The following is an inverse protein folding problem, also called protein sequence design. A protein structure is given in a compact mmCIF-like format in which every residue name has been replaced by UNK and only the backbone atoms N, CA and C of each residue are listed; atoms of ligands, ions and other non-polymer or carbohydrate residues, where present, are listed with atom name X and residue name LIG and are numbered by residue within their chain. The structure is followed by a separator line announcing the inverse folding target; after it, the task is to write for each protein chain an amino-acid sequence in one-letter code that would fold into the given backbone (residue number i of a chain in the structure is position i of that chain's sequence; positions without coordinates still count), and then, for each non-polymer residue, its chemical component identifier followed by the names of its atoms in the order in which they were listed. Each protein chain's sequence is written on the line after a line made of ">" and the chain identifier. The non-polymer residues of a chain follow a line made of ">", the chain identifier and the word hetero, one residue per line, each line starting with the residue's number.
data_IF_623007934375
#
_entry.id   IF_623007934375
#
_cell.length_a   1.000
_cell.length_b   1.000
_cell.length_c   1.000
_cell.angle_alpha   90.00
_cell.angle_beta   90.00
_cell.angle_gamma   90.00
#
_symmetry.space_group_name_H-M   'P 1'
#
loop_
_entity.id
_entity.type
_entity.pdbx_description
1 polymer ?
#
# COMPACT_ATOMS: atom_id res chain seq x y z
N UNK A 1 -27.44 4.32 22.89
CA UNK A 1 -26.97 3.03 22.14
C UNK A 1 -28.03 3.32 20.66
N UNK A 2 -28.93 3.62 20.70
CA UNK A 2 -29.62 3.66 18.93
C UNK A 2 -28.96 4.57 18.17
N UNK A 3 -28.43 5.32 18.44
CA UNK A 3 -27.85 6.44 17.32
C UNK A 3 -26.62 6.15 16.66
N UNK A 4 -26.12 5.50 17.35
CA UNK A 4 -24.80 5.01 16.75
C UNK A 4 -25.12 4.10 15.61
N UNK A 5 -25.87 3.45 15.47
CA UNK A 5 -26.72 2.19 13.81
C UNK A 5 -26.62 2.86 13.25
N UNK A 6 -27.83 4.07 13.08
CA UNK A 6 -28.44 5.03 12.18
C UNK A 6 -27.32 5.71 11.23
N UNK A 7 -26.36 5.85 11.47
CA UNK A 7 -25.22 6.29 10.93
C UNK A 7 -24.19 5.67 10.07
N UNK A 8 -23.67 3.97 10.26
CA UNK A 8 -23.30 3.09 10.02
C UNK A 8 -24.47 2.40 8.92
N UNK A 9 -25.40 2.89 8.62
CA UNK A 9 -26.62 2.55 7.45
C UNK A 9 -26.71 3.22 6.56
N UNK A 10 -26.74 4.26 6.62
CA UNK A 10 -26.52 5.25 5.84
C UNK A 10 -25.08 5.63 5.04
N UNK A 11 -24.14 5.66 5.54
CA UNK A 11 -23.08 5.74 4.63
C UNK A 11 -23.02 4.20 3.89
N UNK A 12 -23.35 2.82 4.45
CA UNK A 12 -23.71 2.11 3.41
C UNK A 12 -24.71 2.18 2.46
N UNK A 13 -25.82 2.49 2.20
CA UNK A 13 -26.46 3.10 1.69
C UNK A 13 -26.13 4.37 -0.18
N UNK A 14 -25.54 4.95 0.55
CA UNK A 14 -24.71 6.20 -0.64
C UNK A 14 -23.58 5.28 -1.11
N UNK A 15 -22.86 4.70 -0.89
CA UNK A 15 -22.26 4.06 -1.39
C UNK A 15 -22.33 3.01 -2.75
N UNK A 16 -23.77 2.32 -2.55
CA UNK A 16 -23.98 1.48 -3.38
C UNK A 16 -24.82 2.09 -4.65
N UNK A 17 -24.67 3.65 -4.56
CA UNK A 17 -25.42 3.85 -5.90
C UNK A 17 -24.33 5.06 -7.22
N UNK A 18 -22.60 4.59 -6.68
CA UNK A 18 -21.82 5.13 -7.42
C UNK A 18 -20.38 4.07 -7.84
N UNK A 19 -21.10 3.12 -7.47
CA UNK A 19 -19.72 1.96 -7.29
C UNK A 19 -20.01 1.26 -8.76
N UNK A 20 -19.20 1.84 -9.62
CA UNK A 20 -18.54 1.41 -11.13
C UNK A 20 -17.50 0.59 -10.27
N UNK A 21 -16.81 -0.94 -10.69
CA UNK A 21 -16.02 -1.18 -10.16
C UNK A 21 -14.70 -0.26 -10.52
N UNK A 22 -14.28 0.49 -9.28
CA UNK A 22 -13.15 1.35 -9.71
C UNK A 22 -12.26 -0.01 -9.59
N UNK A 23 -11.20 -0.17 -10.96
CA UNK A 23 -10.36 -0.67 -11.59
C UNK A 23 -9.10 -0.52 -10.55
N UNK A 24 -8.16 -1.46 -9.91
CA UNK A 24 -7.40 -1.05 -9.17
C UNK A 24 -6.37 0.57 -9.71
N UNK A 25 -6.52 0.79 -11.06
CA UNK A 25 -6.11 1.76 -11.23
C UNK A 25 -6.39 2.86 -11.10
N UNK A 26 -7.69 3.03 -10.63
CA UNK A 26 -8.66 4.23 -10.16
C UNK A 26 -7.89 4.78 -8.69
N UNK A 27 -7.07 4.47 -7.93
CA UNK A 27 -6.96 5.13 -6.69
C UNK A 27 -5.71 6.13 -6.92
N UNK A 28 -5.09 6.34 -7.93
CA UNK A 28 -4.10 7.47 -8.20
C UNK A 28 -3.71 8.08 -9.15
N UNK A 29 -5.13 7.95 -9.90
CA UNK A 29 -4.55 8.27 -11.30
C UNK A 29 -5.31 9.78 -11.66
N UNK A 30 -4.24 10.54 -11.04
CA UNK A 30 -3.92 12.33 -11.33
C UNK A 30 -3.91 12.17 -12.89
N UNK A 31 -5.00 11.61 -13.83
CA UNK A 31 -5.16 12.02 -15.45
C UNK A 31 -4.95 13.60 -15.74
N UNK A 32 -3.57 14.20 -15.95
CA UNK A 32 -3.80 15.68 -17.03
C UNK A 32 -4.19 15.13 -18.09
N UNK A 33 -5.32 15.45 -18.79
CA UNK A 33 -6.36 15.06 -19.92
C UNK A 33 -5.62 16.43 -21.30
N UNK A 34 -4.22 16.07 -21.33
CA UNK A 34 -3.79 16.42 -22.89
C UNK A 34 -4.38 15.86 -24.15
N UNK A 35 -4.66 16.71 -25.03
CA UNK A 35 -5.53 15.11 -26.18
C UNK A 35 -4.76 14.56 -26.64
N UNK A 36 -4.81 12.67 -26.32
CA UNK A 36 -4.12 11.77 -26.99
C UNK A 36 -3.65 10.57 -26.34
N UNK A 37 -3.33 11.40 -24.90
CA UNK A 37 -2.80 10.13 -24.50
C UNK A 37 -2.80 10.44 -22.99
N UNK A 38 -3.60 8.96 -22.39
CA UNK A 38 -3.48 9.55 -20.84
C UNK A 38 -2.57 9.54 -20.37
N UNK A 39 -1.57 10.32 -19.62
CA UNK A 39 -0.71 10.06 -18.57
C UNK A 39 -1.42 9.99 -17.66
N UNK A 40 -0.96 8.24 -16.87
CA UNK A 40 -0.93 8.59 -15.48
C UNK A 40 -0.13 8.71 -14.89
N UNK A 41 -0.17 8.86 -13.47
CA UNK A 41 0.80 8.82 -12.70
C UNK A 41 0.50 8.44 -11.21
N UNK A 42 1.83 7.53 -11.03
CA UNK A 42 2.12 7.12 -9.47
C UNK A 42 3.24 7.85 -8.79
N UNK A 43 2.45 8.11 -7.34
CA UNK A 43 3.13 8.31 -6.31
C UNK A 43 4.41 7.93 -6.10
N UNK A 44 5.28 8.48 -5.40
CA UNK A 44 6.31 7.12 -4.17
C UNK A 44 5.26 7.29 -2.84
N UNK A 45 5.19 6.48 -2.54
CA UNK A 45 4.67 6.17 -1.64
C UNK A 45 6.02 5.36 -0.05
N UNK A 46 7.12 5.12 -0.86
CA UNK A 46 8.28 4.75 0.48
C UNK A 46 8.76 6.22 0.57
N UNK A 47 9.41 6.21 1.84
CA UNK A 47 10.18 7.17 2.33
C UNK A 47 11.80 6.55 2.90
N UNK A 48 12.83 7.41 2.27
CA UNK A 48 14.17 6.66 2.98
C UNK A 48 13.87 7.52 3.92
N UNK A 49 14.87 7.13 5.00
CA UNK A 49 15.55 7.27 6.56
C UNK A 49 17.20 8.62 6.30
N UNK A 50 17.27 9.09 7.21
CA UNK A 50 18.43 9.42 7.12
C UNK A 50 19.81 9.01 6.88
N UNK A 51 20.28 10.02 6.38
CA UNK A 51 21.61 9.55 5.24
C UNK A 51 21.28 8.41 3.91
N UNK A 52 19.86 8.89 3.36
CA UNK A 52 19.35 8.47 1.88
C UNK A 52 19.89 6.95 2.29
N UNK A 53 19.01 6.20 3.19
CA UNK A 53 18.87 4.52 3.59
C UNK A 53 17.71 4.55 3.28
N UNK A 54 17.23 2.99 2.39
CA UNK A 54 15.97 2.66 2.46
C UNK A 54 15.57 1.43 3.62
N UNK A 55 16.42 0.76 4.00
CA UNK A 55 16.18 -0.17 5.32
C UNK A 55 15.52 -1.80 4.88
N UNK A 56 15.78 -2.12 3.10
CA UNK A 56 15.15 -3.19 2.93
C UNK A 56 14.67 -4.36 3.81
N UNK A 57 15.26 -4.48 4.47
CA UNK A 57 15.80 -6.26 5.21
C UNK A 57 15.46 -5.39 6.30
N UNK A 58 15.11 -4.30 7.29
CA UNK A 58 14.47 -4.23 8.14
C UNK A 58 12.96 -4.67 8.43
N UNK A 59 12.44 -4.79 9.66
CA UNK A 59 11.11 -5.52 9.65
C UNK A 59 10.48 -4.24 9.83
N UNK A 60 9.05 -3.72 8.95
CA UNK A 60 8.09 -2.98 8.44
C UNK A 60 7.08 -2.84 9.86
N UNK A 61 7.14 -1.25 10.59
CA UNK A 61 6.34 -1.23 11.54
C UNK A 61 5.23 -0.76 11.09
N UNK A 62 4.13 -1.02 12.22
CA UNK A 62 2.65 -0.42 11.89
C UNK A 62 2.35 0.61 11.22
N UNK A 63 3.58 1.98 11.97
CA UNK A 63 2.88 2.89 11.27
C UNK A 63 3.57 3.45 10.02
N UNK A 64 4.59 2.41 9.52
CA UNK A 64 5.58 2.71 8.16
C UNK A 64 4.61 1.90 7.20
N UNK A 65 3.86 1.03 7.41
CA UNK A 65 2.89 0.63 6.56
C UNK A 65 1.61 1.28 6.80
N UNK A 66 0.80 2.28 7.23
CA UNK A 66 -0.07 2.97 7.78
C UNK A 66 0.72 4.25 6.89
N UNK A 67 1.86 4.88 6.61
CA UNK A 67 2.10 5.89 6.04
C UNK A 67 2.34 5.18 5.05
N UNK A 68 2.89 4.62 4.36
CA UNK A 68 2.70 3.87 2.86
C UNK A 68 1.39 3.85 2.34
N UNK A 69 0.05 3.22 3.43
CA UNK A 69 -1.17 2.77 2.79
C UNK A 69 -1.70 4.46 2.33
N UNK A 70 -1.65 5.14 3.05
CA UNK A 70 -2.30 6.88 3.43
C UNK A 70 -1.47 7.31 2.05
N UNK A 71 -0.05 7.16 1.40
CA UNK A 71 0.43 7.63 0.52
C UNK A 71 -0.42 7.26 -0.80
N UNK A 72 -1.12 5.97 -0.85
CA UNK A 72 -1.30 4.91 -1.84
C UNK A 72 -3.06 5.52 -2.21
N UNK A 73 -3.42 6.33 -1.19
CA UNK A 73 -4.54 7.06 -1.19
C UNK A 73 -4.84 8.25 -2.17
N UNK A 74 -5.83 8.38 -3.04
CA UNK A 74 -5.72 9.53 -3.23
C UNK A 74 -6.48 10.64 -2.37
N UNK A 75 -5.62 11.85 -2.15
CA UNK A 75 -6.01 12.77 -1.48
C UNK A 75 -7.47 13.59 -1.78
N UNK A 76 -7.92 13.01 -2.48
CA UNK A 76 -9.65 13.39 -2.39
C UNK A 76 -10.63 12.55 -1.23
N UNK A 77 -9.72 11.50 -1.50
CA UNK A 77 -10.55 10.48 -0.04
C UNK A 77 -10.35 11.01 0.93
N UNK A 78 -9.58 11.33 1.73
CA UNK A 78 -9.00 11.94 2.31
C UNK A 78 -9.44 13.44 3.35
N UNK A 79 -10.12 12.89 4.85
CA UNK A 79 -10.67 13.72 5.40
C UNK A 79 -9.92 15.36 5.24
N UNK A 80 -10.71 16.44 5.45
CA UNK A 80 -9.64 17.85 4.95
C UNK A 80 -9.34 18.06 6.37
N UNK A 81 -9.90 17.51 7.55
CA UNK A 81 -9.82 18.04 8.73
C UNK A 81 -9.76 17.06 9.75
N UNK A 82 -9.03 16.85 10.60
CA UNK A 82 -9.29 16.09 12.03
C UNK A 82 -8.41 16.66 12.77
N UNK A 83 -9.30 17.54 12.96
CA UNK A 83 -9.10 18.47 14.33
C UNK A 83 -9.43 17.58 15.61
N UNK A 84 -8.39 17.37 16.68
CA UNK A 84 -8.59 16.64 18.01
C UNK A 84 -8.92 15.18 17.34
N UNK A 85 -8.48 15.00 16.88
CA UNK A 85 -9.25 13.42 16.49
C UNK A 85 -8.24 12.47 16.67
N UNK A 86 -8.15 11.60 18.20
CA UNK A 86 -7.03 10.76 18.53
C UNK A 86 -7.45 9.27 18.71
N UNK A 87 -7.61 8.56 17.68
CA UNK A 87 -8.42 7.39 17.76
C UNK A 87 -7.64 6.15 18.66
N UNK A 88 -6.27 6.63 18.92
CA UNK A 88 -5.82 5.51 19.90
C UNK A 88 -4.82 6.03 21.12
N UNK A 89 -4.66 5.12 22.20
CA UNK A 89 -4.29 5.62 23.43
C UNK A 89 -2.57 5.91 23.63
N UNK A 90 -1.70 5.18 22.92
CA UNK A 90 -0.64 5.49 22.77
C UNK A 90 0.32 5.67 21.24
N UNK A 91 -0.26 6.71 20.37
CA UNK A 91 0.28 7.19 19.62
C UNK A 91 1.01 8.63 20.64
N UNK A 92 2.23 8.81 20.63
CA UNK A 92 3.36 9.31 20.85
C UNK A 92 2.69 11.15 19.70
N UNK A 93 2.62 12.33 20.79
CA UNK A 93 2.25 13.72 20.10
C UNK A 93 3.50 13.84 19.34
N UNK A 94 4.39 13.53 19.26
CA UNK A 94 5.62 13.71 17.98
C UNK A 94 5.59 12.69 16.91
N UNK A 95 4.59 12.02 16.91
CA UNK A 95 4.74 11.36 15.71
C UNK A 95 3.59 11.93 15.07
N UNK A 96 3.79 12.08 13.25
CA UNK A 96 2.90 12.54 12.36
C UNK A 96 1.33 11.57 12.83
N UNK A 97 0.82 12.04 13.36
CA UNK A 97 -0.42 10.93 13.91
C UNK A 97 -1.78 11.16 12.47
N UNK A 98 -1.54 12.28 11.48
CA UNK A 98 -2.49 12.34 10.71
C UNK A 98 -2.67 11.38 9.81
N UNK A 99 -1.95 10.41 9.03
CA UNK A 99 -1.86 9.51 8.44
C UNK A 99 -2.79 8.84 9.13
N UNK A 100 -3.03 8.06 10.49
CA UNK A 100 -3.28 7.57 11.33
C UNK A 100 -4.41 7.67 11.84
N UNK A 101 -4.86 9.07 11.73
CA UNK A 101 -6.47 9.39 11.99
C UNK A 101 -6.93 9.47 10.81
N UNK A 102 -6.38 9.69 9.77
CA UNK A 102 -7.32 9.68 8.50
C UNK A 102 -7.74 8.64 7.97
N UNK A 103 -6.73 7.72 8.05
CA UNK A 103 -7.14 6.28 7.67
C UNK A 103 -8.34 5.58 8.66
N UNK A 104 -8.02 5.90 9.83
CA UNK A 104 -8.79 5.36 11.01
C UNK A 104 -10.37 5.76 10.92
N UNK A 105 -10.42 7.20 10.42
CA UNK A 105 -11.93 7.49 10.13
C UNK A 105 -12.45 7.05 9.15
N UNK A 106 -11.62 7.25 8.15
CA UNK A 106 -12.76 5.73 6.70
C UNK A 106 -12.40 4.98 7.35
N UNK A 107 -11.83 4.10 8.15
CA UNK A 107 -12.55 3.08 8.46
C UNK A 107 -11.11 1.93 8.11
N UNK A 108 -10.01 2.15 7.12
CA UNK A 108 -9.14 1.27 6.76
C UNK A 108 -8.11 0.40 8.09
N UNK A 109 -8.26 2.03 8.85
CA UNK A 109 -7.28 1.53 9.83
C UNK A 109 -7.85 1.20 11.00
N UNK A 110 -7.60 -0.21 11.92
CA UNK A 110 -7.74 -0.20 12.96
C UNK A 110 -6.88 -0.68 14.27
N UNK A 111 -7.46 -0.37 15.87
CA UNK A 111 -6.28 -0.76 16.52
C UNK A 111 -7.36 -2.11 16.97
N UNK A 112 -5.92 -2.17 18.28
CA UNK A 112 -5.97 -3.61 19.14
C UNK A 112 -7.49 -2.82 20.39
N UNK A 113 -7.79 -4.69 20.59
CA UNK A 113 -9.38 -4.21 21.78
C UNK A 113 -9.12 -3.28 22.74
N UNK A 114 -7.59 -3.23 23.66
CA UNK A 114 -7.38 -2.61 24.37
C UNK A 114 -7.34 -0.81 24.36
N UNK A 115 -7.78 -0.64 23.10
CA UNK A 115 -7.42 1.41 22.48
C UNK A 115 -6.11 1.68 22.03
N UNK A 116 -5.53 0.31 21.92
CA UNK A 116 -4.00 0.47 21.24
C UNK A 116 -3.58 0.84 20.03
N UNK A 117 -2.94 1.22 19.32
CA UNK A 117 -2.20 1.50 17.93
C UNK A 117 -0.85 0.44 17.72
N UNK A 118 -0.25 0.42 18.86
CA UNK A 118 1.26 -0.47 18.94
C UNK A 118 2.25 0.58 17.49
N UNK A 119 2.40 1.77 17.51
CA UNK A 119 3.21 2.52 16.30
C UNK A 119 3.98 1.65 15.75
N UNK A 120 5.47 1.00 17.25
CA UNK A 120 6.64 0.84 16.63
C UNK A 120 6.68 -0.90 16.47
N UNK A 121 5.58 -1.38 16.87
CA UNK A 121 5.33 -3.13 16.78
C UNK A 121 6.01 -3.49 15.10
N UNK A 122 6.65 -4.65 14.81
CA UNK A 122 6.61 -5.08 13.21
C UNK A 122 5.11 -5.18 12.92
N UNK A 123 4.83 -5.33 11.86
CA UNK A 123 3.89 -6.01 11.25
C UNK A 123 3.77 -7.18 10.62
N UNK A 124 2.98 -8.60 10.90
CA UNK A 124 3.14 -9.51 10.33
C UNK A 124 2.85 -9.68 9.05
N UNK A 125 3.04 -10.87 7.85
CA UNK A 125 2.46 -10.58 6.80
C UNK A 125 1.24 -10.62 6.59
N UNK A 126 0.50 -11.57 7.22
CA UNK A 126 -1.21 -11.72 7.57
C UNK A 126 -1.88 -10.31 7.64
N UNK A 127 -0.84 -9.76 8.76
CA UNK A 127 -1.73 -8.15 8.71
C UNK A 127 -1.47 -7.21 7.79
N UNK A 128 -0.31 -7.21 7.08
CA UNK A 128 -0.03 -6.51 5.92
C UNK A 128 -0.82 -7.00 4.66
N UNK A 129 -1.35 -8.11 4.51
CA UNK A 129 -1.98 -8.65 3.31
C UNK A 129 -3.85 -8.06 4.35
N UNK A 130 -4.22 -7.66 5.40
CA UNK A 130 -5.55 -7.51 5.57
C UNK A 130 -5.56 -6.19 5.30
N UNK A 131 -4.43 -5.40 5.74
CA UNK A 131 -4.36 -3.82 5.05
C UNK A 131 -4.66 -3.80 3.98
N UNK A 132 -4.05 -4.26 3.07
CA UNK A 132 -3.85 -3.42 1.78
C UNK A 132 -5.41 -4.42 1.17
N UNK A 133 -6.02 -5.55 1.64
CA UNK A 133 -7.22 -6.02 1.13
C UNK A 133 -8.26 -5.10 1.15
N UNK A 134 -8.42 -4.45 2.18
CA UNK A 134 -8.80 -3.00 2.42
C UNK A 134 -9.05 -1.53 1.75
N UNK A 135 -7.32 -1.89 0.84
CA UNK A 135 -7.41 -0.80 -0.21
C UNK A 135 -8.17 -1.65 -1.93
N UNK A 136 -8.03 -2.40 -1.83
CA UNK A 136 -8.19 -3.05 -3.04
C UNK A 136 -9.69 -4.27 -3.74
N UNK A 137 -10.24 -4.16 -4.34
CA UNK A 137 -11.44 -4.98 -4.06
C UNK A 137 -10.99 -6.32 -4.80
N UNK A 138 -10.88 -7.42 -4.35
CA UNK A 138 -10.62 -8.84 -4.61
C UNK A 138 -11.87 -10.26 -4.67
N UNK A 139 -12.17 -10.94 -5.34
CA UNK A 139 -13.04 -11.63 -5.50
C UNK A 139 -12.56 -12.64 -4.47
N UNK A 140 -13.45 -13.23 -3.73
CA UNK A 140 -13.02 -14.29 -3.18
C UNK A 140 -12.10 -15.60 -3.98
N UNK A 141 -11.14 -15.79 -2.96
CA UNK A 141 -10.55 -17.07 -3.60
C UNK A 141 -10.35 -18.20 -2.65
N UNK A 142 -9.40 -19.14 -3.47
CA UNK A 142 -9.11 -20.38 -2.32
C UNK A 142 -7.45 -20.52 -2.30
N UNK A 143 -7.18 -20.70 -0.99
CA UNK A 143 -5.83 -20.21 -0.61
C UNK A 143 -5.30 -22.13 -1.01
N UNK A 144 -4.00 -21.92 -1.39
CA UNK A 144 -2.84 -23.20 -1.80
C UNK A 144 -1.99 -23.34 -0.70
N UNK A 145 -1.62 -22.55 0.11
CA UNK A 145 -1.00 -22.47 1.54
C UNK A 145 -1.35 -23.29 2.51
N UNK A 146 -0.09 -24.32 2.42
CA UNK A 146 -0.37 -25.38 3.95
C UNK A 146 -0.57 -24.97 4.71
N UNK A 147 0.03 -23.88 5.46
CA UNK A 147 -0.11 -23.02 6.70
C UNK A 147 -1.23 -22.17 7.00
N UNK A 148 -1.62 -22.05 5.97
CA UNK A 148 -3.00 -21.01 5.92
C UNK A 148 -4.42 -21.90 6.15
N UNK A 149 -4.83 -22.38 7.14
CA UNK A 149 -6.13 -23.22 7.51
C UNK A 149 -7.26 -22.61 7.47
N UNK A 150 -8.51 -22.93 6.65
CA UNK A 150 -10.07 -21.81 6.66
C UNK A 150 -9.73 -20.95 7.71
N UNK A 151 -9.82 -21.75 9.00
CA UNK A 151 -10.00 -21.36 10.03
C UNK A 151 -8.90 -20.29 10.22
N UNK A 152 -7.85 -19.90 9.83
CA UNK A 152 -7.35 -18.73 9.95
C UNK A 152 -7.50 -17.52 9.74
N UNK A 153 -7.81 -16.41 10.57
CA UNK A 153 -8.31 -14.99 10.73
C UNK A 153 -8.52 -14.21 9.66
N UNK A 154 -7.08 -14.35 8.64
CA UNK A 154 -6.92 -13.89 7.28
C UNK A 154 -6.66 -14.54 6.49
N UNK A 155 -7.22 -15.91 6.76
CA UNK A 155 -7.56 -17.05 5.30
C UNK A 155 -8.18 -16.15 4.29
N UNK A 156 -9.37 -15.46 4.55
CA UNK A 156 -9.88 -15.26 3.14
C UNK A 156 -9.41 -13.59 2.43
N UNK A 157 -8.62 -13.09 3.16
CA UNK A 157 -7.36 -12.22 2.35
C UNK A 157 -6.25 -12.79 1.63
N UNK A 158 -5.91 -13.81 2.38
CA UNK A 158 -4.71 -13.97 1.80
C UNK A 158 -5.11 -15.29 0.83
N UNK A 159 -6.64 -15.69 0.50
CA UNK A 159 -7.07 -16.54 -0.83
C UNK A 159 -7.24 -15.69 -1.51
N UNK A 160 -8.14 -14.73 -1.34
CA UNK A 160 -8.25 -13.50 -2.43
C UNK A 160 -6.79 -13.31 -3.03
N UNK A 161 -5.96 -12.53 -2.31
CA UNK A 161 -4.77 -12.07 -2.77
C UNK A 161 -3.82 -13.17 -3.79
N UNK A 162 -3.95 -14.47 -3.27
CA UNK A 162 -3.03 -15.81 -4.09
C UNK A 162 -4.26 -15.91 -5.36
N UNK A 163 -4.95 -15.89 -5.34
CA UNK A 163 -5.96 -16.13 -6.39
C UNK A 163 -5.93 -14.97 -7.44
N UNK A 164 -5.89 -13.68 -6.93
CA UNK A 164 -5.58 -12.48 -7.89
C UNK A 164 -3.99 -12.49 -8.18
N UNK A 165 -3.12 -13.11 -7.36
CA UNK A 165 -2.16 -13.10 -8.17
C UNK A 165 -0.77 -12.12 -7.62
N UNK A 166 -1.40 -11.89 -6.45
CA UNK A 166 -0.49 -10.24 -6.09
C UNK A 166 0.20 -10.49 -4.82
N UNK A 167 -0.36 -11.94 -4.65
CA UNK A 167 0.43 -13.04 -3.46
C UNK A 167 1.53 -13.85 -3.56
N UNK A 168 2.36 -13.92 -3.67
CA UNK A 168 3.38 -15.47 -3.37
C UNK A 168 3.72 -15.81 -2.40
N UNK A 169 3.88 -17.40 -2.03
CA UNK A 169 4.34 -17.97 -1.20
C UNK A 169 5.75 -18.47 -1.33
N UNK A 170 6.89 -19.00 -0.69
CA UNK A 170 7.92 -19.50 -0.55
C UNK A 170 8.00 -20.91 -0.65
N UNK A 171 8.93 -21.39 -1.31
CA UNK A 171 9.06 -22.17 -2.49
C UNK A 171 8.43 -23.66 -1.52
N UNK A 172 8.47 -23.74 -0.02
CA UNK A 172 7.71 -25.02 0.47
C UNK A 172 6.22 -24.67 0.50
N UNK A 173 5.58 -23.92 -0.03
CA UNK A 173 4.25 -24.14 -0.20
C UNK A 173 3.66 -23.27 1.21
N UNK A 174 4.00 -22.62 1.76
CA UNK A 174 3.50 -21.89 2.79
C UNK A 174 3.91 -20.34 2.74
N UNK A 175 3.30 -19.63 3.36
CA UNK A 175 2.57 -17.93 3.25
C UNK A 175 3.64 -17.85 4.70
N UNK A 176 3.28 -18.27 5.81
CA UNK A 176 4.20 -17.97 6.85
C UNK A 176 3.29 -16.83 7.41
N UNK A 177 2.20 -16.53 7.51
CA UNK A 177 1.41 -15.64 8.13
C UNK A 177 1.80 -14.88 9.45
N UNK A 178 2.03 -15.56 10.13
CA UNK A 178 2.40 -14.77 11.74
C UNK A 178 3.61 -14.60 11.39
N UNK A 179 4.95 -14.69 10.64
CA UNK A 179 6.08 -14.20 10.26
C UNK A 179 6.13 -12.18 9.99
N UNK A 180 6.90 -11.50 11.35
CA UNK A 180 6.91 -10.34 10.45
C UNK A 180 7.24 -9.82 9.27
N UNK A 181 6.85 -9.34 8.49
CA UNK A 181 7.66 -8.55 6.83
C UNK A 181 8.77 -7.78 6.90
N UNK A 182 9.21 -7.97 6.19
CA UNK A 182 10.61 -6.69 5.74
C UNK A 182 10.11 -5.86 5.03
N UNK A 183 10.64 -4.42 5.36
CA UNK A 183 10.39 -3.10 4.10
C UNK A 183 9.92 -3.97 2.59
N UNK A 184 11.27 -4.82 1.63
CA UNK A 184 11.07 -4.99 0.79
C UNK A 184 10.17 -6.15 0.34
N UNK A 185 10.02 -6.75 1.29
CA UNK A 185 8.88 -7.85 1.23
C UNK A 185 7.52 -7.43 0.95
N UNK A 186 7.28 -5.91 1.97
CA UNK A 186 6.28 -5.50 1.85
C UNK A 186 5.80 -4.19 0.15
N UNK A 187 6.89 -3.76 -0.13
CA UNK A 187 7.10 -3.17 -1.07
C UNK A 187 6.69 -3.94 -2.63
N UNK A 188 7.26 -5.65 -2.53
CA UNK A 188 6.71 -6.12 -3.32
C UNK A 188 5.46 -6.69 -3.38
N UNK A 189 4.76 -6.83 -2.19
CA UNK A 189 3.82 -7.35 -2.28
C UNK A 189 2.82 -5.77 -2.85
N UNK A 190 2.98 -4.45 -2.44
CA UNK A 190 2.00 -3.38 -2.75
C UNK A 190 2.23 -2.91 -4.43
N UNK A 191 3.90 -3.40 -4.98
CA UNK A 191 4.05 -3.19 -6.39
C UNK A 191 3.06 -3.91 -7.40
N UNK A 192 3.12 -5.23 -6.81
CA UNK A 192 1.92 -6.47 -7.55
C UNK A 192 0.09 -6.22 -7.31
N UNK A 193 0.10 -5.87 -6.07
CA UNK A 193 -1.02 -5.27 -5.64
C UNK A 193 -1.45 -4.41 -6.63
N UNK A 194 -1.13 -3.18 -6.90
CA UNK A 194 -1.16 -2.22 -7.59
C UNK A 194 -0.86 -2.17 -9.09
N UNK A 195 -0.52 -3.10 -9.51
CA UNK A 195 0.12 -3.17 -11.19
C UNK A 195 1.11 -2.11 -11.53
N UNK A 196 1.99 -2.05 -10.68
CA UNK A 196 3.48 -0.92 -10.15
C UNK A 196 4.19 -1.63 -11.02
N UNK A 197 4.61 -1.11 -12.37
CA UNK A 197 5.83 -2.13 -12.55
C UNK A 197 6.87 -0.71 -12.49
N UNK A 198 8.51 -1.12 -12.55
CA UNK A 198 9.59 -0.17 -12.83
C UNK A 198 9.73 -0.26 -14.10
N UNK A 199 10.07 0.39 -14.81
CA UNK A 199 10.59 0.48 -16.02
C UNK A 199 12.31 1.10 -16.33
N UNK A 200 12.62 -0.58 -16.07
CA UNK A 200 14.37 -0.52 -15.74
C UNK A 200 15.15 0.24 -16.79
N UNK A 201 14.56 0.24 -18.42
CA UNK A 201 15.43 0.79 -18.97
C UNK A 201 15.74 2.36 -18.77
N UNK A 202 14.59 3.01 -18.44
CA UNK A 202 13.97 4.42 -18.22
C UNK A 202 15.22 4.68 -16.96
N UNK A 203 15.08 3.96 -15.86
CA UNK A 203 16.14 4.46 -14.76
C UNK A 203 17.48 3.86 -15.47
N UNK A 204 18.07 2.98 -15.65
CA UNK A 204 18.87 2.62 -16.01
C UNK A 204 19.70 3.67 -17.07
N UNK A 205 18.76 4.31 -17.83
CA UNK A 205 19.41 5.45 -19.23
C UNK A 205 19.09 7.10 -18.64
N UNK A 206 18.19 7.21 -17.47
CA UNK A 206 18.10 8.80 -17.16
C UNK A 206 18.83 9.19 -16.43
N UNK A 207 19.53 10.24 -15.84
CA UNK A 207 20.37 10.55 -15.29
C UNK A 207 19.83 11.66 -13.76
N UNK A 208 20.62 11.13 -12.53
CA UNK A 208 19.98 12.03 -11.47
C UNK A 208 19.09 11.14 -10.73
N UNK A 209 18.82 9.65 -10.60
CA UNK A 209 17.94 8.92 -9.62
C UNK A 209 18.93 8.84 -8.65
N UNK A 210 17.98 9.15 -7.13
CA UNK A 210 18.74 8.90 -6.00
C UNK A 210 19.31 8.08 -6.04
N UNK A 211 20.39 8.01 -5.01
CA UNK A 211 21.41 7.15 -4.61
C UNK A 211 21.29 6.60 -3.23
N UNK A 212 20.82 5.31 -2.77
CA UNK A 212 21.15 4.90 -1.61
C UNK A 212 22.44 4.31 -0.76
N UNK A 213 22.53 4.35 0.23
CA UNK A 213 23.66 4.22 0.91
C UNK A 213 23.80 2.48 1.32
N UNK A 214 22.34 1.78 1.63
CA UNK A 214 21.96 0.68 1.82
C UNK A 214 21.61 -0.19 1.04
N UNK A 215 21.45 0.32 -0.61
CA UNK A 215 20.64 -0.25 -1.79
C UNK A 215 21.65 -0.03 -3.08
N UNK A 216 22.47 -0.68 -3.35
CA UNK A 216 23.03 -0.83 -4.54
C UNK A 216 21.76 -1.29 -6.15
N UNK A 217 22.20 -0.57 -7.19
CA UNK A 217 21.29 -0.82 -8.10
C UNK A 217 21.84 -2.84 -8.72
N UNK A 218 22.58 -3.34 -7.94
CA UNK A 218 22.89 -5.01 -8.29
C UNK A 218 22.15 -5.97 -6.97
N UNK A 219 21.54 -5.05 -6.28
CA UNK A 219 20.63 -5.24 -5.34
C UNK A 219 19.28 -6.16 -5.75
N UNK A 220 18.75 -7.37 -5.50
CA UNK A 220 17.74 -8.44 -6.02
C UNK A 220 16.47 -7.17 -6.34
N UNK A 221 15.90 -6.56 -4.85
CA UNK A 221 14.72 -5.85 -4.94
C UNK A 221 14.85 -4.25 -5.19
N UNK A 222 16.21 -3.78 -6.24
CA UNK A 222 16.54 -2.30 -6.25
C UNK A 222 15.46 -1.55 -7.23
N UNK A 223 14.66 -2.53 -8.23
CA UNK A 223 13.94 -1.63 -9.09
C UNK A 223 12.44 -1.83 -9.08
N UNK A 224 12.05 -2.67 -7.39
CA UNK A 224 10.78 -2.54 -6.73
C UNK A 224 10.62 -1.40 -5.80
N UNK A 225 12.38 -1.03 -5.40
CA UNK A 225 12.53 -0.47 -4.23
C UNK A 225 12.35 1.66 -5.23
N UNK A 226 12.61 1.71 -6.49
CA UNK A 226 12.98 2.57 -7.00
C UNK A 226 11.07 3.11 -7.23
N UNK A 227 10.49 1.71 -7.96
CA UNK A 227 9.18 2.18 -8.10
C UNK A 227 8.14 2.83 -7.04
N UNK A 228 8.44 2.23 -5.47
CA UNK A 228 8.20 2.51 -4.67
C UNK A 228 8.68 3.91 -4.25
N UNK A 229 9.37 4.50 -4.80
CA UNK A 229 10.39 5.55 -3.76
C UNK A 229 9.84 6.39 -4.76
N UNK A 230 10.14 6.74 -6.14
CA UNK A 230 9.85 7.95 -6.95
C UNK A 230 8.64 8.39 -7.53
N UNK A 231 7.98 9.39 -7.49
CA UNK A 231 6.90 9.69 -8.35
C UNK A 231 7.01 9.19 -9.45
N UNK A 232 6.33 9.11 -10.79
CA UNK A 232 6.61 9.40 -12.16
C UNK A 232 5.12 9.14 -12.93
N UNK A 233 5.41 9.75 -14.00
CA UNK A 233 3.99 9.73 -15.19
C UNK A 233 4.30 8.55 -16.09
N UNK A 234 3.78 7.41 -16.31
CA UNK A 234 3.42 6.60 -17.56
C UNK A 234 2.56 6.32 -18.48
N UNK A 235 2.74 6.09 -19.13
CA UNK A 235 2.03 4.84 -20.43
C UNK A 235 2.02 3.70 -20.17
N UNK A 236 0.69 2.70 -20.72
CA UNK A 236 0.96 1.59 -20.45
C UNK A 236 0.55 1.37 -22.14
N UNK A 237 1.21 0.57 -22.56
CA UNK A 237 1.43 -0.13 -24.30
C UNK A 237 0.55 -0.92 -24.09
N UNK A 238 0.25 -1.51 -25.70
CA UNK A 238 -1.07 -1.95 -26.03
C UNK A 238 -0.86 -3.90 -25.62
N UNK A 239 0.85 -3.72 -24.98
CA UNK A 239 1.03 -5.39 -24.61
C UNK A 239 0.94 -5.39 -23.05
N UNK A 240 0.61 -4.20 -22.65
CA UNK A 240 -0.32 -4.14 -20.96
C UNK A 240 1.39 -3.53 -20.32
N UNK A 241 2.63 -3.41 -20.99
CA UNK A 241 3.66 -2.79 -20.54
C UNK A 241 3.66 -1.45 -19.98
N UNK A 242 4.15 -0.71 -18.49
CA UNK A 242 4.32 0.35 -17.97
C UNK A 242 5.42 1.35 -18.50
N UNK A 243 5.33 2.02 -19.40
CA UNK A 243 6.80 2.85 -19.63
C UNK A 243 6.39 4.48 -18.78
N UNK A 244 7.73 4.85 -18.72
CA UNK A 244 7.66 5.98 -17.91
C UNK A 244 8.27 7.26 -18.69
N UNK A 245 7.16 7.70 -18.53
CA UNK A 245 7.16 9.39 -19.63
C UNK A 245 8.17 10.43 -18.53
N UNK A 246 8.03 10.30 -17.82
CA UNK A 246 8.55 11.37 -16.57
C UNK A 246 8.69 10.88 -15.34
N UNK A 247 9.48 11.13 -14.26
CA UNK A 247 10.30 10.94 -12.88
C UNK A 247 10.63 12.13 -12.09
N UNK A 248 10.24 12.11 -10.86
CA UNK A 248 10.21 13.43 -10.30
C UNK A 248 11.25 12.95 -9.52
N UNK A 249 12.46 13.02 -9.72
CA UNK A 249 14.17 12.62 -8.92
C UNK A 249 14.03 13.55 -8.59
N UNK A 250 14.04 13.93 -6.91
CA UNK A 250 13.92 14.53 -5.69
C UNK A 250 14.78 15.56 -5.74
N UNK A 251 14.73 16.73 -5.30
CA UNK A 251 15.19 17.69 -4.52
C UNK A 251 16.39 17.18 -2.90
#
# INVERSE_FOLDING_TARGET
>A
MKRILAYSLACLLSLSLLCTPASAAGIQNGAEQDAGTTNNYHIGYLHNYQGSSLRPNELLTRTEMTYMMYRLLDPNQLPDTLINYQPFTDIPSALDDHCIASLSVIGLLRGYEDGSFRPNNPISRAECVILLSRLIEVPAGSSVFSDVPETHWAYSAISAGASAGWLAGYPDGTFRPDQNITRLEAVKMINTAFHRTCDVNYVQTTKGFPSFQDVSPDFWGYFDLIEAYVGHNYIVTDDGTEVWTFATLGA
#
